data_IF_245513993240
#
_entry.id   IF_245513993240
#
_cell.length_a   1.000
_cell.length_b   1.000
_cell.length_c   1.000
_cell.angle_alpha   90.00
_cell.angle_beta   90.00
_cell.angle_gamma   90.00
#
_symmetry.space_group_name_H-M   'P 1'
#
loop_
_entity.id
_entity.type
_entity.pdbx_description
1 polymer ?
#
# COMPACT_ATOMS: atom_id res chain seq x y z
N UNK A 1 -10.44 -16.65 45.73
CA UNK A 1 -9.37 -15.75 45.16
C UNK A 1 -9.71 -14.86 43.83
N UNK A 2 -10.40 -14.14 43.74
CA UNK A 2 -10.98 -13.98 42.41
C UNK A 2 -9.87 -12.85 41.81
N UNK A 3 -9.24 -13.54 40.66
CA UNK A 3 -8.25 -13.00 39.76
C UNK A 3 -8.69 -11.77 39.31
N UNK A 4 -8.61 -10.05 39.79
CA UNK A 4 -9.03 -9.50 38.91
C UNK A 4 -8.53 -8.99 37.79
N UNK A 5 -9.07 -9.45 36.80
CA UNK A 5 -8.65 -8.72 35.13
C UNK A 5 -8.49 -7.26 34.98
N UNK A 6 -8.10 -6.64 35.84
CA UNK A 6 -8.19 -5.12 35.88
C UNK A 6 -6.25 -4.69 35.69
N UNK A 7 -5.81 -5.94 35.40
CA UNK A 7 -4.53 -5.57 35.38
C UNK A 7 -3.41 -6.10 33.87
N UNK A 8 -4.70 -5.79 32.89
CA UNK A 8 -4.42 -6.63 31.65
C UNK A 8 -3.66 -4.92 31.22
N UNK A 9 -2.22 -4.46 30.71
CA UNK A 9 -1.73 -3.80 30.23
C UNK A 9 -2.73 -2.92 29.30
N UNK A 10 -2.95 -1.71 29.39
CA UNK A 10 -3.78 -0.81 28.55
C UNK A 10 -3.81 -0.73 27.04
N UNK A 11 -5.38 -1.81 26.81
CA UNK A 11 -5.31 -1.78 25.24
C UNK A 11 -4.77 -0.41 24.42
N UNK A 12 -3.41 -0.47 23.90
CA UNK A 12 -2.77 0.32 23.16
C UNK A 12 -4.19 0.65 22.04
N UNK A 13 -4.95 1.87 22.45
CA UNK A 13 -6.20 2.03 22.20
C UNK A 13 -5.63 2.63 20.87
N UNK A 14 -5.56 2.20 19.86
CA UNK A 14 -5.25 1.89 18.50
C UNK A 14 -5.84 2.97 18.05
N UNK A 15 -5.98 4.34 17.52
CA UNK A 15 -6.73 5.38 17.23
C UNK A 15 -7.04 4.74 16.20
N UNK A 16 -8.15 4.38 15.36
CA UNK A 16 -8.73 4.53 14.27
C UNK A 16 -7.58 4.41 13.11
N UNK A 17 -7.66 5.93 13.07
CA UNK A 17 -6.54 6.59 12.59
C UNK A 17 -4.85 6.08 12.31
N UNK A 18 -4.45 5.74 13.24
CA UNK A 18 -3.13 5.13 13.19
C UNK A 18 -2.96 4.06 12.37
N UNK A 19 -4.36 2.84 12.48
CA UNK A 19 -4.30 2.06 11.85
C UNK A 19 -4.60 2.45 10.20
N UNK A 20 -5.00 2.92 9.93
CA UNK A 20 -5.19 3.39 8.68
C UNK A 20 -4.04 4.16 7.93
N UNK A 21 -3.24 5.06 8.47
CA UNK A 21 -2.32 6.22 8.27
C UNK A 21 -0.98 4.82 8.29
N UNK A 22 -1.02 3.54 8.99
CA UNK A 22 -0.21 2.38 9.11
C UNK A 22 -0.38 1.61 7.50
N UNK A 23 -1.57 1.43 7.38
CA UNK A 23 -2.19 0.34 6.20
C UNK A 23 -1.59 1.06 4.87
N UNK A 24 -2.21 2.91 5.02
CA UNK A 24 -1.75 3.51 3.41
C UNK A 24 -0.30 3.57 3.47
N UNK A 25 0.31 3.53 4.78
CA UNK A 25 2.03 3.79 4.33
C UNK A 25 2.25 2.26 3.98
N UNK A 26 1.98 1.23 4.27
CA UNK A 26 2.44 -0.28 3.69
C UNK A 26 2.21 -0.06 2.51
N UNK A 27 0.92 0.29 1.66
CA UNK A 27 0.60 0.28 0.87
C UNK A 27 1.23 0.93 -0.56
N UNK A 28 1.68 1.85 0.05
CA UNK A 28 2.87 3.15 -1.12
C UNK A 28 4.03 2.47 -0.93
N UNK A 29 4.91 1.83 0.70
CA UNK A 29 5.98 1.00 0.66
C UNK A 29 6.07 -0.93 -0.58
N UNK A 30 4.70 -1.00 -0.48
CA UNK A 30 4.63 -2.00 -1.60
C UNK A 30 5.15 -1.78 -3.00
N UNK A 31 4.07 -0.56 -2.89
CA UNK A 31 3.77 -0.37 -4.68
C UNK A 31 4.99 0.74 -5.33
N UNK A 32 5.96 0.78 -4.22
CA UNK A 32 7.11 1.73 -4.30
C UNK A 32 7.96 0.45 -4.73
N UNK A 33 8.09 -0.71 -4.06
CA UNK A 33 8.64 -1.84 -3.98
C UNK A 33 8.54 -2.16 -5.29
N UNK A 34 7.77 -2.30 -5.65
CA UNK A 34 7.06 -3.19 -7.36
C UNK A 34 7.19 -2.07 -8.10
N UNK A 35 7.12 -1.27 -8.41
CA UNK A 35 8.07 0.20 -9.29
C UNK A 35 9.06 -0.01 -9.54
N UNK A 36 9.87 0.09 -8.39
CA UNK A 36 11.21 -0.22 -8.54
C UNK A 36 12.11 -1.70 -9.12
N UNK A 37 11.04 -2.52 -9.02
CA UNK A 37 11.93 -3.81 -9.50
C UNK A 37 11.16 -3.77 -11.18
N UNK A 38 9.98 -3.32 -11.41
CA UNK A 38 9.92 -3.34 -12.76
C UNK A 38 10.85 -2.42 -13.59
N UNK A 39 11.10 -1.51 -12.65
CA UNK A 39 12.30 -0.62 -13.53
C UNK A 39 13.82 -1.04 -13.40
N UNK A 40 13.80 -1.88 -12.75
CA UNK A 40 15.22 -2.50 -12.40
C UNK A 40 15.23 -3.98 -13.66
N UNK A 41 14.36 -4.56 -13.93
CA UNK A 41 13.77 -5.40 -14.43
C UNK A 41 13.79 -5.03 -16.11
N UNK A 42 13.07 -4.32 -16.47
CA UNK A 42 13.10 -4.05 -17.89
C UNK A 42 14.25 -3.02 -18.14
N UNK A 43 15.09 -2.51 -17.80
CA UNK A 43 16.55 -2.09 -17.57
C UNK A 43 17.43 -3.20 -17.86
N UNK A 44 17.26 -4.66 -17.50
CA UNK A 44 18.11 -5.74 -17.41
C UNK A 44 18.17 -6.24 -18.43
N UNK A 45 16.76 -6.53 -18.88
CA UNK A 45 15.92 -6.92 -19.79
C UNK A 45 16.30 -6.29 -21.59
N UNK A 46 16.01 -5.25 -21.00
CA UNK A 46 16.15 -4.39 -22.33
C UNK A 46 17.79 -4.37 -23.02
N UNK A 47 18.71 -3.77 -21.68
CA UNK A 47 20.15 -4.25 -21.89
C UNK A 47 20.67 -5.37 -22.79
N UNK A 48 20.42 -6.63 -22.67
CA UNK A 48 20.55 -7.84 -22.59
C UNK A 48 20.18 -7.99 -24.22
N UNK A 49 18.65 -7.35 -24.45
CA UNK A 49 18.40 -7.58 -25.83
C UNK A 49 18.67 -6.36 -26.53
N UNK A 50 19.59 -5.81 -26.46
CA UNK A 50 20.07 -4.36 -27.34
C UNK A 50 18.99 -3.22 -27.72
N UNK A 51 18.01 -3.38 -26.63
CA UNK A 51 17.44 -2.19 -26.85
C UNK A 51 17.77 -0.56 -26.42
N UNK A 52 17.36 0.40 -27.49
CA UNK A 52 17.65 1.29 -26.69
C UNK A 52 16.68 2.38 -25.76
N UNK A 53 17.56 3.31 -25.40
CA UNK A 53 16.29 3.75 -23.82
C UNK A 53 15.45 4.06 -24.12
N UNK A 54 14.67 4.12 -25.35
CA UNK A 54 13.43 4.58 -25.56
C UNK A 54 12.48 3.52 -25.26
N UNK A 55 12.45 2.43 -25.90
CA UNK A 55 11.54 1.17 -25.92
C UNK A 55 11.82 0.89 -24.38
N UNK A 56 12.59 0.30 -23.93
CA UNK A 56 12.57 -0.02 -22.19
C UNK A 56 11.89 1.20 -21.36
N UNK A 57 12.05 2.39 -21.72
CA UNK A 57 11.52 3.47 -21.26
C UNK A 57 9.95 3.53 -20.82
N UNK A 58 9.51 3.10 -22.57
CA UNK A 58 7.70 2.81 -22.55
C UNK A 58 7.09 1.32 -22.24
N UNK A 59 8.27 0.79 -22.15
CA UNK A 59 8.00 -0.94 -21.64
C UNK A 59 7.73 -0.20 -20.24
N UNK A 60 8.71 0.35 -18.93
CA UNK A 60 8.38 0.63 -18.05
C UNK A 60 7.06 0.98 -17.84
N UNK A 61 6.87 2.43 -18.58
CA UNK A 61 5.36 2.75 -18.64
C UNK A 61 4.43 2.04 -18.56
N UNK A 62 4.38 1.37 -19.43
CA UNK A 62 3.43 0.41 -19.78
C UNK A 62 2.91 -0.61 -18.69
N UNK A 63 4.01 -1.12 -18.06
CA UNK A 63 4.21 -2.46 -17.16
C UNK A 63 3.60 -1.47 -15.76
N UNK A 64 4.40 -0.37 -15.14
CA UNK A 64 3.90 0.39 -14.16
C UNK A 64 1.87 0.78 -14.11
N UNK A 65 1.28 0.48 -15.02
CA UNK A 65 -0.04 0.90 -15.25
C UNK A 65 -0.99 0.72 -14.17
N UNK A 66 -0.66 -1.44 -13.99
CA UNK A 66 -1.29 -2.08 -13.33
C UNK A 66 -1.55 -1.68 -11.93
N UNK A 67 0.24 -1.73 -11.77
CA UNK A 67 0.35 -1.64 -10.05
C UNK A 67 0.11 -0.05 -9.55
N UNK A 68 -0.27 0.59 -10.11
CA UNK A 68 -0.95 1.76 -10.19
C UNK A 68 -2.32 1.92 -9.74
N UNK A 69 -2.82 1.40 -10.68
CA UNK A 69 -4.20 1.27 -10.70
C UNK A 69 -4.68 0.41 -9.57
N UNK A 70 -4.09 -1.11 -9.32
CA UNK A 70 -4.35 -2.01 -7.75
C UNK A 70 -3.96 -1.11 -6.63
N UNK A 71 -2.82 0.11 -6.43
CA UNK A 71 -2.60 0.80 -5.95
C UNK A 71 -3.55 1.78 -5.35
N UNK A 72 -4.25 2.86 -6.44
CA UNK A 72 -5.21 3.93 -6.17
C UNK A 72 -6.51 3.14 -5.72
N UNK A 73 -7.10 1.64 -6.45
CA UNK A 73 -8.20 0.91 -6.18
C UNK A 73 -7.92 0.78 -4.27
N UNK A 74 -7.03 0.17 -3.93
CA UNK A 74 -7.29 0.03 -2.68
C UNK A 74 -6.89 0.54 -1.64
N UNK A 75 -6.45 1.91 -2.03
CA UNK A 75 -6.10 3.21 -1.22
C UNK A 75 -7.76 3.74 -1.37
N UNK A 76 -8.39 3.73 -2.28
CA UNK A 76 -9.66 4.39 -2.11
C UNK A 76 -10.80 3.29 -0.84
N UNK A 77 -10.48 2.40 -1.12
CA UNK A 77 -11.28 0.82 -0.50
C UNK A 77 -10.92 1.47 0.87
N UNK A 78 -9.71 1.78 1.06
CA UNK A 78 -9.30 1.63 2.49
C UNK A 78 -10.28 2.92 3.13
N UNK A 79 -10.01 4.36 2.33
CA UNK A 79 -10.54 5.30 2.46
C UNK A 79 -12.32 5.21 2.86
N UNK A 80 -12.82 4.61 1.87
CA UNK A 80 -14.33 4.25 2.06
C UNK A 80 -13.92 3.31 3.42
N UNK A 81 -14.19 2.57 3.88
CA UNK A 81 -13.74 1.76 4.92
C UNK A 81 -13.98 2.81 6.20
N UNK A 82 -12.72 3.65 5.78
CA UNK A 82 -12.58 4.63 7.27
C UNK A 82 -14.42 5.48 7.46
N UNK A 83 -14.71 6.31 6.05
CA UNK A 83 -15.99 6.89 5.79
C UNK A 83 -17.45 5.66 6.44
N UNK A 84 -17.63 5.02 6.20
CA UNK A 84 -18.48 4.07 6.49
C UNK A 84 -18.16 3.84 8.24
N UNK A 85 -17.12 3.49 8.86
CA UNK A 85 -16.61 3.51 10.16
C UNK A 85 -17.01 4.69 10.80
N UNK A 86 -16.58 6.11 10.40
CA UNK A 86 -16.98 6.97 11.23
C UNK A 86 -18.22 7.50 11.45
N UNK A 87 -19.18 6.96 10.36
CA UNK A 87 -20.97 7.24 10.04
C UNK A 87 -21.15 6.34 11.62
N UNK A 88 -20.97 4.85 11.20
CA UNK A 88 -21.37 4.00 12.35
C UNK A 88 -20.98 4.35 13.72
N UNK A 89 -20.22 5.22 14.03
CA UNK A 89 -19.39 6.11 15.44
C UNK A 89 -20.96 6.82 16.11
N UNK A 90 -21.26 7.54 15.68
CA UNK A 90 -22.36 8.03 15.94
C UNK A 90 -23.43 7.63 16.63
N UNK A 91 -23.07 7.00 17.96
CA UNK A 91 -23.89 6.67 18.85
C UNK A 91 -23.73 7.67 20.68
#
# INVERSE_FOLDING_TARGET
MLVKTDDLPHEVRYTKTDAIISAVGATLLIVSEMLGAIVAFAWAIGSMLGLGETPILIFIGVMAIPGLVLSLTLTRRILRVEHSLRDSGSF
#
